data_IF_825742081456
#
_entry.id   IF_825742081456
#
_cell.length_a   1.000
_cell.length_b   1.000
_cell.length_c   1.000
_cell.angle_alpha   90.00
_cell.angle_beta   90.00
_cell.angle_gamma   90.00
#
_symmetry.space_group_name_H-M   'P 1'
#
loop_
_entity.id
_entity.type
_entity.pdbx_description
1 polymer ?
#
# COMPACT_ATOMS: atom_id res chain seq x y z
N UNK A 1 -1.65 1.11 9.05
CA UNK A 1 -0.45 0.38 8.15
C UNK A 1 0.70 0.43 9.12
N UNK A 2 1.20 1.40 9.14
CA UNK A 2 2.24 1.34 10.34
C UNK A 2 2.06 0.26 11.95
N UNK A 3 0.62 0.85 12.31
CA UNK A 3 0.25 -0.25 13.50
C UNK A 3 0.29 -1.75 13.14
N UNK A 4 -0.18 -1.91 12.10
CA UNK A 4 -0.28 -3.55 11.14
C UNK A 4 1.22 -4.20 10.60
N UNK A 5 2.79 -3.21 10.88
CA UNK A 5 3.93 -3.88 10.42
C UNK A 5 4.45 -3.20 8.91
N UNK A 6 3.45 -2.57 7.72
CA UNK A 6 3.69 -2.08 7.09
C UNK A 6 5.16 -0.46 7.14
N UNK A 7 5.97 -0.74 6.17
CA UNK A 7 7.13 0.04 6.39
C UNK A 7 6.78 0.96 5.14
N UNK A 8 6.63 2.62 5.26
CA UNK A 8 6.42 3.05 4.33
C UNK A 8 7.79 3.64 3.32
N UNK A 9 8.29 3.78 2.22
CA UNK A 9 9.41 4.39 1.83
C UNK A 9 9.66 5.38 2.12
N UNK A 10 8.80 6.13 2.28
CA UNK A 10 9.92 7.48 2.50
C UNK A 10 8.99 8.16 3.98
N UNK A 11 9.99 8.47 4.69
CA UNK A 11 9.53 9.54 5.84
C UNK A 11 8.53 10.22 6.04
N UNK A 12 7.99 10.62 7.06
CA UNK A 12 6.60 11.20 7.69
C UNK A 12 6.23 12.30 6.50
N UNK A 13 7.44 13.30 6.78
CA UNK A 13 7.86 14.59 6.24
C UNK A 13 8.02 14.91 5.08
N UNK A 14 8.28 14.28 3.61
CA UNK A 14 8.02 13.89 2.48
C UNK A 14 6.90 13.13 2.24
N UNK A 15 6.14 12.67 3.06
CA UNK A 15 4.91 12.49 2.09
C UNK A 15 3.60 13.13 1.81
N UNK A 16 3.12 12.68 0.42
CA UNK A 16 2.06 13.71 0.23
C UNK A 16 0.63 13.17 0.39
N UNK A 17 -0.02 14.09 1.08
CA UNK A 17 -1.83 13.26 1.33
C UNK A 17 -2.43 12.75 0.42
N UNK A 18 -1.93 12.31 -0.67
CA UNK A 18 -2.20 11.53 -1.76
C UNK A 18 -2.34 10.53 -2.25
N UNK A 19 -1.27 9.80 -2.15
CA UNK A 19 -0.51 8.64 -2.42
C UNK A 19 0.36 7.90 -1.57
N UNK A 20 0.35 6.69 -0.89
CA UNK A 20 1.40 6.37 0.08
C UNK A 20 2.36 5.24 -0.55
N UNK A 21 3.57 4.61 -0.50
CA UNK A 21 4.44 4.15 -1.14
C UNK A 21 4.63 3.14 0.17
N UNK A 22 4.20 1.86 0.20
CA UNK A 22 4.86 1.06 1.34
C UNK A 22 5.88 0.08 0.50
N UNK A 23 6.97 -0.43 1.51
CA UNK A 23 7.59 -1.92 0.85
C UNK A 23 6.60 -2.78 1.20
N UNK A 24 6.99 -3.87 0.05
CA UNK A 24 6.05 -5.19 0.66
C UNK A 24 7.25 -5.56 1.49
N UNK A 25 6.32 -6.51 2.03
CA UNK A 25 7.09 -7.27 3.47
C UNK A 25 7.97 -8.40 2.83
N UNK A 26 9.51 -8.20 3.67
CA UNK A 26 10.48 -9.36 3.67
C UNK A 26 10.40 -10.45 4.08
N UNK A 27 8.77 -11.53 3.73
CA UNK A 27 8.68 -12.63 4.05
C UNK A 27 8.32 -13.21 2.82
N UNK A 28 8.73 -14.43 2.61
CA UNK A 28 9.08 -15.58 1.55
C UNK A 28 7.26 -16.18 1.50
N UNK A 29 6.74 -16.04 2.86
CA UNK A 29 5.37 -16.28 2.42
C UNK A 29 4.61 -15.06 1.70
N UNK A 30 5.06 -13.85 1.28
CA UNK A 30 4.09 -12.10 1.33
C UNK A 30 4.38 -12.62 -0.50
N UNK A 31 2.78 -12.94 -1.03
CA UNK A 31 2.96 -12.78 -2.37
C UNK A 31 1.88 -11.80 -2.73
N UNK A 32 2.72 -10.67 -3.45
CA UNK A 32 1.83 -9.29 -3.74
C UNK A 32 0.47 -9.64 -4.36
N UNK A 33 0.44 -10.25 -5.39
CA UNK A 33 -1.05 -10.84 -6.02
C UNK A 33 -1.76 -11.55 -5.44
N UNK A 34 -1.62 -12.50 -4.66
CA UNK A 34 -2.55 -13.31 -3.84
C UNK A 34 -3.07 -11.68 -2.46
N UNK A 35 -2.44 -10.61 -2.47
CA UNK A 35 -2.69 -10.17 -1.53
C UNK A 35 -3.45 -8.81 -2.15
N UNK A 36 -2.92 -8.26 -3.49
CA UNK A 36 -4.03 -7.44 -4.00
C UNK A 36 -5.21 -8.42 -4.38
N UNK A 37 -5.24 -9.37 -4.54
CA UNK A 37 -6.56 -9.86 -5.05
C UNK A 37 -7.55 -10.54 -3.96
N UNK A 38 -6.93 -10.32 -2.68
CA UNK A 38 -8.06 -10.50 -1.52
C UNK A 38 -8.35 -9.35 -1.03
N UNK A 39 -7.57 -8.05 -1.50
CA UNK A 39 -8.27 -6.84 -1.33
C UNK A 39 -9.18 -6.54 -2.17
N UNK A 40 -9.25 -6.88 -3.20
CA UNK A 40 -10.24 -6.62 -3.95
C UNK A 40 -11.23 -7.55 -4.03
N UNK A 41 -11.36 -8.97 -3.03
CA UNK A 41 -12.45 -9.46 -3.20
C UNK A 41 -13.22 -8.90 -2.33
N UNK A 42 -12.72 -7.65 -1.11
CA UNK A 42 -13.31 -6.62 -0.22
C UNK A 42 -13.60 -5.86 -0.86
N UNK A 43 -13.60 -5.06 -1.63
CA UNK A 43 -14.04 -3.93 -2.42
C UNK A 43 -12.78 -2.93 -2.59
N UNK A 44 -11.68 -3.24 -2.25
CA UNK A 44 -10.79 -2.56 -2.07
C UNK A 44 -9.54 -2.86 -3.38
N UNK A 45 -9.25 -1.98 -3.73
CA UNK A 45 -8.44 -2.07 -5.15
C UNK A 45 -6.99 -0.89 -4.77
N UNK A 46 -5.84 -1.50 -4.61
CA UNK A 46 -4.51 -1.04 -4.50
C UNK A 46 -3.42 -1.00 -5.94
N UNK A 47 -2.54 -0.02 -6.07
CA UNK A 47 -1.82 -0.26 -6.71
C UNK A 47 0.06 -0.62 -6.52
N UNK A 48 -0.04 -1.57 -7.74
CA UNK A 48 1.60 -2.41 -7.37
C UNK A 48 2.76 -0.93 -7.79
N UNK A 49 4.18 -1.05 -7.50
CA UNK A 49 4.86 -0.28 -7.02
C UNK A 49 5.65 -0.26 -8.23
N UNK A 50 5.74 0.91 -9.14
CA UNK A 50 7.08 1.14 -10.61
C UNK A 50 8.33 1.19 -10.17
N UNK A 51 9.22 0.90 -8.93
CA UNK A 51 10.16 1.58 -8.63
C UNK A 51 11.34 0.41 -8.79
N UNK A 52 12.37 0.62 -9.65
CA UNK A 52 13.59 -0.48 -9.84
C UNK A 52 13.90 -0.62 -8.77
N UNK A 53 14.04 -0.10 -7.47
CA UNK A 53 15.42 -0.16 -6.40
C UNK A 53 14.52 -0.90 -5.27
N UNK A 54 13.12 -1.24 -4.95
CA UNK A 54 12.83 -1.52 -4.25
C UNK A 54 11.25 -2.26 -4.55
N UNK A 55 10.71 -3.47 -4.34
CA UNK A 55 10.00 -4.38 -3.77
C UNK A 55 8.49 -3.12 -3.15
N UNK A 56 7.92 -2.68 -3.75
CA UNK A 56 6.61 -1.95 -3.08
C UNK A 56 5.56 -2.50 -3.51
N UNK A 57 4.22 -1.52 -2.73
CA UNK A 57 2.61 -1.35 -3.55
C UNK A 57 2.50 0.29 -3.03
N UNK A 58 1.65 0.74 -3.69
CA UNK A 58 0.84 2.25 -3.02
C UNK A 58 -1.00 1.67 -3.11
N UNK A 59 -1.11 2.78 -1.94
CA UNK A 59 -2.32 3.35 -1.64
C UNK A 59 -2.90 4.39 -1.36
N UNK A 60 -4.08 4.61 -2.41
CA UNK A 60 -4.38 5.95 -2.83
C UNK A 60 -5.35 6.46 -1.74
N UNK A 61 -5.36 7.73 -1.29
CA UNK A 61 -6.52 8.53 -0.22
C UNK A 61 -7.12 9.32 -1.20
N UNK A 62 -7.06 9.67 -2.16
CA UNK A 62 -8.08 10.88 -2.89
C UNK A 62 -9.46 10.20 -3.26
N UNK A 63 -9.82 11.10 -4.03
CA UNK A 63 -11.22 10.80 -4.78
C UNK A 63 -12.53 10.75 -3.42
N UNK A 64 -13.54 9.75 -3.84
CA UNK A 64 -14.76 9.36 -2.86
C UNK A 64 -14.42 8.57 -1.70
N UNK A 65 -13.53 9.00 -1.17
CA UNK A 65 -13.41 8.13 0.07
C UNK A 65 -13.05 9.17 1.60
N UNK A 66 -14.41 8.28 2.56
CA UNK A 66 -14.64 8.85 3.85
C UNK A 66 -13.90 8.14 4.60
N UNK A 67 -13.95 8.00 5.87
CA UNK A 67 -13.32 7.72 7.54
C UNK A 67 -14.37 6.33 7.14
N UNK A 68 -15.44 5.99 6.24
CA UNK A 68 -16.13 4.52 6.45
C UNK A 68 -15.42 3.90 5.66
N UNK A 69 -14.37 4.01 4.61
CA UNK A 69 -13.48 3.44 3.93
C UNK A 69 -12.13 3.25 4.29
N UNK A 70 -11.89 3.72 5.68
CA UNK A 70 -10.53 3.63 6.37
C UNK A 70 -10.36 2.50 7.43
#
# INVERSE_FOLDING_TARGET
MKEIGFKQLLPDHLQAPIIITFMQPDDANFNFELFYNSLGKKGYLIYPGKLTIANTFRIGCIGHLTSKNA
#
